data_IF_467021466725
#
_entry.id   IF_467021466725
#
_cell.length_a   1.000
_cell.length_b   1.000
_cell.length_c   1.000
_cell.angle_alpha   90.00
_cell.angle_beta   90.00
_cell.angle_gamma   90.00
#
_symmetry.space_group_name_H-M   'P 1'
#
loop_
_entity.id
_entity.type
_entity.pdbx_description
1 polymer ?
#
# COMPACT_ATOMS: atom_id res chain seq x y z
N UNK A 1 12.53 -10.23 8.52
CA UNK A 1 11.88 -9.11 7.32
C UNK A 1 10.08 -9.37 7.59
N UNK A 2 9.85 -7.91 7.57
CA UNK A 2 8.29 -7.62 7.82
C UNK A 2 8.18 -6.84 6.82
N UNK A 3 7.07 -7.75 6.26
CA UNK A 3 6.32 -7.49 4.93
C UNK A 3 4.69 -6.98 5.58
N UNK A 4 4.63 -5.79 5.59
CA UNK A 4 3.40 -5.07 5.75
C UNK A 4 2.89 -5.11 4.16
N UNK A 5 1.30 -6.09 4.13
CA UNK A 5 0.39 -5.91 2.88
C UNK A 5 -0.66 -4.60 2.97
N UNK A 6 -0.65 -3.59 1.97
CA UNK A 6 -1.93 -3.07 1.96
C UNK A 6 -2.63 -3.64 0.80
N UNK A 7 -3.60 -4.20 0.75
CA UNK A 7 -4.91 -4.55 0.05
C UNK A 7 -5.71 -3.63 -0.09
N UNK A 8 -5.75 -3.02 -1.41
CA UNK A 8 -6.50 -2.16 -1.72
C UNK A 8 -7.47 -2.57 -2.45
N UNK A 9 -8.96 -3.02 -1.77
CA UNK A 9 -10.23 -3.49 -2.21
C UNK A 9 -11.04 -2.44 -2.81
N UNK A 10 -10.17 -2.03 -4.16
CA UNK A 10 -10.81 -1.96 -5.40
C UNK A 10 -10.89 -2.78 -6.33
N UNK A 11 -12.16 -3.12 -7.01
CA UNK A 11 -11.94 -3.84 -8.04
C UNK A 11 -12.78 -2.74 -8.97
N UNK A 12 -12.17 -1.84 -10.39
CA UNK A 12 -12.52 -0.66 -10.72
C UNK A 12 -14.18 -0.91 -11.95
N UNK A 13 -15.21 -1.11 -11.66
CA UNK A 13 -16.25 -1.16 -13.00
C UNK A 13 -15.63 -1.51 -14.37
N UNK A 14 -14.53 -1.60 -15.02
CA UNK A 14 -14.03 -1.40 -16.35
C UNK A 14 -13.82 -3.31 -16.48
N UNK A 15 -13.80 -3.60 -15.33
CA UNK A 15 -14.47 -5.66 -16.04
C UNK A 15 -15.50 -5.49 -16.36
N UNK A 16 -15.70 -5.79 -17.61
CA UNK A 16 -16.93 -6.41 -18.32
C UNK A 16 -17.28 -7.90 -17.92
N UNK A 17 -16.73 -8.06 -16.27
CA UNK A 17 -17.67 -9.15 -15.53
C UNK A 17 -17.64 -8.77 -14.72
N UNK A 18 -18.81 -8.43 -14.59
CA UNK A 18 -20.32 -8.56 -13.49
C UNK A 18 -20.82 -7.21 -14.15
N UNK A 19 -21.81 -6.85 -15.06
CA UNK A 19 -22.90 -6.63 -15.36
C UNK A 19 -23.67 -7.30 -14.52
N UNK A 20 -24.64 -6.74 -13.94
CA UNK A 20 -25.47 -7.22 -12.68
C UNK A 20 -25.02 -7.58 -11.41
N UNK A 21 -24.58 -6.53 -10.45
CA UNK A 21 -25.34 -6.98 -9.33
C UNK A 21 -25.48 -5.61 -8.56
N UNK A 22 -26.53 -5.05 -8.07
CA UNK A 22 -27.24 -4.15 -7.45
C UNK A 22 -26.84 -4.02 -5.72
N UNK A 23 -26.35 -2.71 -5.35
CA UNK A 23 -25.90 -2.42 -4.48
C UNK A 23 -26.05 -3.96 -3.47
N UNK A 24 -25.16 -4.60 -3.14
CA UNK A 24 -25.46 -5.60 -2.61
C UNK A 24 -25.18 -5.55 -0.85
N UNK A 25 -26.02 -6.08 -0.08
CA UNK A 25 -25.69 -5.64 1.37
C UNK A 25 -24.54 -5.95 2.50
N UNK A 26 -23.82 -6.49 1.41
CA UNK A 26 -22.38 -7.20 1.91
C UNK A 26 -21.01 -6.43 2.37
N UNK A 27 -21.41 -5.14 1.33
CA UNK A 27 -20.49 -4.01 1.19
C UNK A 27 -20.10 -3.27 2.11
N UNK A 28 -18.89 -2.97 2.99
CA UNK A 28 -18.22 -2.19 3.78
C UNK A 28 -18.61 -0.91 3.07
N UNK A 29 -18.71 0.45 4.28
CA UNK A 29 -18.15 1.76 3.79
C UNK A 29 -16.99 1.68 3.65
N UNK A 30 -16.96 2.82 2.78
CA UNK A 30 -15.32 3.06 1.87
C UNK A 30 -14.77 4.00 3.39
N UNK A 31 -13.44 3.23 3.18
CA UNK A 31 -12.40 3.87 4.22
C UNK A 31 -11.07 3.79 3.49
N UNK A 32 -10.37 4.81 3.74
CA UNK A 32 -8.84 5.10 3.13
C UNK A 32 -7.53 4.39 3.38
N UNK A 33 -7.46 4.33 4.49
CA UNK A 33 -6.81 2.96 5.21
C UNK A 33 -6.76 2.26 6.04
N UNK A 34 -7.23 0.68 6.44
CA UNK A 34 -7.30 -0.19 7.63
C UNK A 34 -6.62 -1.26 7.42
N UNK A 35 -5.69 -0.87 8.83
CA UNK A 35 -4.61 -1.95 9.52
C UNK A 35 -5.75 -2.67 10.56
N UNK A 36 -5.58 -4.09 9.69
CA UNK A 36 -6.63 -5.38 10.52
C UNK A 36 -6.09 -6.30 11.04
N UNK A 37 -4.33 -6.31 10.84
CA UNK A 37 -3.71 -7.41 11.35
C UNK A 37 -1.77 -6.99 11.62
N UNK A 38 -1.74 -7.18 12.46
CA UNK A 38 -0.41 -6.90 13.07
C UNK A 38 0.78 -8.14 12.61
N UNK A 39 2.08 -7.67 12.96
CA UNK A 39 3.25 -8.78 12.13
C UNK A 39 3.06 -9.74 13.19
N UNK A 40 2.79 -11.37 12.20
CA UNK A 40 2.61 -12.36 13.70
C UNK A 40 3.04 -13.42 12.59
N UNK A 41 3.73 -14.67 13.06
CA UNK A 41 4.47 -15.67 12.48
C UNK A 41 3.15 -16.78 12.50
N UNK A 42 2.36 -16.64 12.55
CA UNK A 42 1.35 -17.41 12.73
C UNK A 42 0.57 -17.34 11.14
N UNK A 43 0.66 -18.23 9.99
CA UNK A 43 -0.18 -18.19 8.97
C UNK A 43 -1.16 -18.53 9.18
N UNK A 44 -1.67 -19.27 9.79
CA UNK A 44 -3.36 -19.35 9.89
C UNK A 44 -3.82 -17.94 10.23
N UNK A 45 -3.44 -17.60 11.24
CA UNK A 45 -4.24 -16.12 11.49
C UNK A 45 -4.14 -15.26 10.07
N UNK A 46 -3.14 -15.06 9.62
CA UNK A 46 -2.84 -13.95 8.60
C UNK A 46 -4.08 -14.83 7.08
N UNK A 47 -4.12 -16.03 7.02
CA UNK A 47 -5.29 -16.65 6.29
C UNK A 47 -6.40 -16.18 6.22
N UNK A 48 -6.52 -16.59 7.83
CA UNK A 48 -7.98 -16.28 8.28
C UNK A 48 -8.37 -14.97 8.17
N UNK A 49 -7.57 -13.71 8.36
CA UNK A 49 -7.88 -12.59 8.54
C UNK A 49 -8.31 -11.70 6.60
N UNK A 50 -7.24 -12.32 6.23
CA UNK A 50 -7.21 -11.78 4.70
C UNK A 50 -8.81 -12.49 4.22
N UNK A 51 -9.29 -13.63 4.88
CA UNK A 51 -10.27 -14.36 4.08
C UNK A 51 -11.89 -13.09 4.72
N UNK A 52 -11.42 -13.58 5.88
CA UNK A 52 -12.98 -12.23 6.50
C UNK A 52 -12.44 -10.69 6.13
N UNK A 53 -11.91 -10.51 4.55
CA UNK A 53 -11.94 -9.18 4.31
C UNK A 53 -13.07 -9.10 3.54
N UNK A 54 -13.91 -8.19 3.39
CA UNK A 54 -14.73 -7.98 2.48
C UNK A 54 -14.34 -6.66 1.35
N UNK A 55 -15.50 -6.51 0.32
CA UNK A 55 -14.89 -5.34 -0.71
C UNK A 55 -15.59 -4.20 0.16
N UNK A 56 -14.83 -2.89 -0.44
CA UNK A 56 -15.68 -1.53 -0.10
C UNK A 56 -15.12 -1.29 -1.38
N UNK A 57 -16.25 0.06 -1.31
CA UNK A 57 -16.45 0.76 -3.12
C UNK A 57 -16.72 2.05 -2.69
N UNK A 58 -15.50 2.74 -3.32
CA UNK A 58 -15.56 4.46 -3.65
C UNK A 58 -16.57 5.10 -5.14
N UNK A 59 -16.87 6.16 -5.24
CA UNK A 59 -17.67 6.08 -6.48
C UNK A 59 -16.68 6.48 -7.91
N UNK A 60 -15.53 6.83 -7.59
CA UNK A 60 -14.48 7.13 -8.88
C UNK A 60 -13.44 6.16 -8.75
N UNK A 61 -12.36 6.27 -9.74
CA UNK A 61 -11.86 5.22 -10.31
C UNK A 61 -10.04 5.25 -9.28
N UNK A 62 -9.73 6.59 -9.06
CA UNK A 62 -8.37 6.47 -7.99
C UNK A 62 -8.68 6.08 -7.06
N UNK A 63 -7.62 5.76 -6.03
CA UNK A 63 -8.08 5.39 -4.62
C UNK A 63 -7.10 6.05 -3.90
N UNK A 64 -7.58 5.76 -2.46
CA UNK A 64 -6.53 6.16 -1.22
C UNK A 64 -4.91 5.81 -1.22
N UNK A 65 -4.45 5.10 -2.20
CA UNK A 65 -3.40 4.42 -1.95
C UNK A 65 -1.69 5.49 -1.20
N UNK A 66 -1.58 6.26 -1.68
CA UNK A 66 -1.01 7.41 -0.79
C UNK A 66 -1.14 7.97 0.69
N UNK A 67 -2.31 8.01 0.60
CA UNK A 67 -2.84 7.76 2.49
C UNK A 67 -1.97 6.52 2.73
N UNK A 68 -2.67 5.53 2.78
CA UNK A 68 -2.18 4.50 3.19
C UNK A 68 -0.39 4.16 3.55
N UNK A 69 0.41 4.15 2.33
CA UNK A 69 1.41 4.13 2.86
C UNK A 69 1.97 5.30 3.43
N UNK A 70 1.60 6.53 3.76
CA UNK A 70 1.86 7.43 4.76
C UNK A 70 1.39 6.78 6.36
N UNK A 71 0.53 6.32 6.13
CA UNK A 71 -0.22 5.76 7.70
C UNK A 71 1.06 4.56 7.41
N UNK A 72 1.10 3.82 7.05
CA UNK A 72 1.87 2.46 6.90
C UNK A 72 3.25 3.06 7.21
N UNK A 73 4.05 4.27 6.68
CA UNK A 73 5.36 4.51 7.13
C UNK A 73 5.55 5.91 8.31
N UNK A 74 3.89 6.24 9.01
CA UNK A 74 4.02 6.99 10.25
C UNK A 74 3.42 6.44 11.09
N UNK A 75 2.95 5.39 11.44
CA UNK A 75 2.26 4.85 12.49
C UNK A 75 3.21 3.89 13.14
N UNK A 76 4.39 3.51 13.14
CA UNK A 76 5.49 3.08 13.01
C UNK A 76 4.99 2.00 14.36
N UNK A 77 4.76 2.31 15.45
CA UNK A 77 4.22 1.68 16.76
C UNK A 77 3.19 0.60 16.92
N UNK A 78 2.18 1.29 16.07
CA UNK A 78 0.54 0.92 15.43
C UNK A 78 1.17 0.05 14.96
N UNK A 79 1.59 -0.02 13.79
CA UNK A 79 1.67 -1.50 13.02
C UNK A 79 2.65 -2.64 13.33
N UNK A 80 3.76 -2.12 14.92
CA UNK A 80 4.55 -3.07 15.39
C UNK A 80 5.65 -3.35 14.73
N UNK A 81 6.18 -2.20 13.63
CA UNK A 81 7.08 -2.30 12.54
C UNK A 81 9.01 -2.51 14.22
N UNK A 82 9.51 -3.49 13.84
CA UNK A 82 10.68 -3.53 14.41
C UNK A 82 11.43 -2.52 14.68
N UNK A 83 11.50 -1.73 15.67
CA UNK A 83 12.45 -0.70 16.08
C UNK A 83 13.77 -0.92 15.99
N UNK A 84 14.09 -2.00 15.67
CA UNK A 84 15.57 -1.76 15.47
C UNK A 84 15.94 -2.07 13.83
N UNK A 85 16.79 -1.28 13.02
CA UNK A 85 17.12 -1.03 12.25
C UNK A 85 18.38 -2.18 11.50
N UNK A 86 17.86 -3.40 11.98
CA UNK A 86 18.86 -4.50 11.70
C UNK A 86 17.54 -5.34 10.74
N UNK A 87 16.04 -5.55 10.55
CA UNK A 87 15.60 -5.59 9.64
C UNK A 87 15.22 -4.61 7.95
N UNK A 88 14.77 -5.72 7.17
CA UNK A 88 14.79 -5.02 5.85
C UNK A 88 13.14 -4.74 6.27
N UNK A 89 12.37 -3.84 6.08
CA UNK A 89 10.55 -3.34 6.19
C UNK A 89 10.44 -3.28 4.70
N UNK A 90 9.54 -3.94 4.20
CA UNK A 90 8.75 -3.96 2.77
C UNK A 90 6.98 -3.84 2.78
N UNK A 91 6.99 -2.77 2.22
CA UNK A 91 5.35 -2.56 1.96
C UNK A 91 4.81 -2.89 0.54
N UNK A 92 3.79 -3.90 0.52
CA UNK A 92 3.43 -4.68 -0.61
C UNK A 92 1.92 -3.76 -1.01
N UNK A 93 2.31 -3.22 -1.87
CA UNK A 93 0.85 -3.06 -2.66
C UNK A 93 0.16 -3.11 -3.96
N UNK A 94 -0.71 -4.04 -3.43
CA UNK A 94 -1.55 -4.66 -4.74
C UNK A 94 -3.03 -3.68 -4.85
N UNK A 95 -3.09 -3.62 -6.63
CA UNK A 95 -4.20 -2.54 -6.95
C UNK A 95 -4.16 -2.30 -7.72
N UNK A 96 -5.78 -2.31 -8.48
CA UNK A 96 -5.97 -2.48 -9.98
C UNK A 96 -5.96 -1.36 -10.73
N UNK A 97 -5.92 0.15 -9.53
CA UNK A 97 -6.47 1.34 -9.85
C UNK A 97 -5.68 2.14 -9.69
N UNK A 98 -5.36 3.50 -10.42
CA UNK A 98 -4.79 4.84 -10.13
C UNK A 98 -4.63 5.16 -8.71
N UNK A 99 -3.71 6.28 -8.25
CA UNK A 99 -3.72 6.63 -7.01
C UNK A 99 -4.70 8.51 -6.84
N UNK A 100 -5.09 8.84 -5.77
CA UNK A 100 -5.29 10.46 -5.76
C UNK A 100 -3.77 11.01 -4.87
N UNK A 101 -3.94 12.20 -5.43
CA UNK A 101 -2.68 13.77 -4.83
C UNK A 101 -3.26 14.69 -4.46
N UNK A 102 -2.22 14.97 -3.59
CA UNK A 102 -2.58 16.37 -3.19
C UNK A 102 -3.59 17.37 -3.78
N UNK A 103 -4.18 17.94 -3.03
CA UNK A 103 -5.38 19.04 -3.91
C UNK A 103 -6.60 18.36 -4.50
N UNK A 104 -6.89 17.06 -4.69
CA UNK A 104 -7.61 16.71 -4.98
C UNK A 104 -8.85 16.08 -3.80
N UNK A 105 -8.64 16.15 -2.51
CA UNK A 105 -9.59 16.14 -1.56
C UNK A 105 -10.18 17.37 -1.47
N UNK A 106 -9.50 18.59 -2.08
CA UNK A 106 -10.54 19.65 -2.14
C UNK A 106 -11.95 19.51 -2.71
N UNK A 107 -12.13 18.56 -3.99
CA UNK A 107 -13.43 18.08 -4.72
C UNK A 107 -14.51 17.64 -3.82
N UNK A 108 -13.93 17.39 -2.51
CA UNK A 108 -14.91 16.74 -1.25
C UNK A 108 -14.77 18.00 0.03
N UNK A 109 -14.33 18.68 0.17
CA UNK A 109 -14.84 19.57 0.73
C UNK A 109 -13.12 19.63 1.83
N UNK A 110 -12.22 18.65 1.37
CA UNK A 110 -11.08 18.51 2.44
C UNK A 110 -9.95 19.74 2.10
N UNK A 111 -9.50 20.43 2.73
CA UNK A 111 -8.76 21.51 2.81
C UNK A 111 -7.27 21.56 3.09
N UNK A 112 -7.11 21.10 4.35
CA UNK A 112 -6.28 20.57 5.06
C UNK A 112 -5.52 19.87 4.64
N UNK A 113 -3.99 20.07 4.33
CA UNK A 113 -2.89 19.47 3.68
C UNK A 113 -2.68 18.23 5.14
N UNK A 114 -2.10 16.92 4.36
CA UNK A 114 -1.84 15.51 4.83
C UNK A 114 -0.40 16.42 5.54
N UNK A 115 -0.37 15.99 6.82
CA UNK A 115 0.52 16.11 7.78
C UNK A 115 2.14 15.41 8.32
N UNK A 116 1.77 14.26 7.59
CA UNK A 116 2.72 13.22 7.24
C UNK A 116 3.26 12.20 8.56
N UNK A 117 1.99 12.33 9.79
CA UNK A 117 1.53 12.02 10.47
C UNK A 117 1.01 10.62 11.21
N UNK A 118 0.48 9.83 11.76
CA UNK A 118 0.04 8.53 12.07
C UNK A 118 -1.25 8.91 12.78
N UNK A 119 -2.17 8.75 11.90
CA UNK A 119 -4.04 8.68 12.11
C UNK A 119 -4.78 8.04 12.27
N UNK A 120 -4.15 6.64 12.54
CA UNK A 120 -4.89 5.17 12.94
C UNK A 120 -5.99 5.52 14.24
N UNK A 121 -7.04 5.14 14.51
CA UNK A 121 -8.04 5.27 15.03
C UNK A 121 -8.34 3.87 15.77
N UNK A 122 -8.67 3.33 16.80
CA UNK A 122 -8.97 2.24 17.03
C UNK A 122 -10.19 2.23 16.68
N UNK A 123 -11.14 0.52 16.50
CA UNK A 123 -12.25 0.17 16.01
C UNK A 123 -12.76 -0.74 17.18
N UNK A 124 -14.54 -0.90 16.65
CA UNK A 124 -14.92 -1.69 17.88
C UNK A 124 -14.42 -3.30 17.93
N UNK A 125 -13.96 -3.60 16.78
CA UNK A 125 -13.19 -5.32 15.96
C UNK A 125 -12.30 -5.19 16.44
N UNK A 126 -11.36 -4.39 17.22
CA UNK A 126 -9.83 -4.35 16.88
C UNK A 126 -9.00 -3.70 15.62
N UNK A 127 -9.76 -3.94 14.52
CA UNK A 127 -8.63 -2.89 13.77
C UNK A 127 -8.02 -1.32 13.91
N UNK A 128 -7.85 -1.05 13.47
CA UNK A 128 -6.86 0.53 13.53
C UNK A 128 -7.51 1.32 11.99
N UNK A 129 -8.35 2.36 11.66
CA UNK A 129 -8.48 2.95 10.74
C UNK A 129 -8.22 4.42 10.92
N UNK A 130 -7.83 4.60 9.28
CA UNK A 130 -7.44 6.20 8.81
C UNK A 130 -8.60 6.41 7.81
N UNK A 131 -9.38 7.68 7.85
CA UNK A 131 -10.65 8.24 7.86
C UNK A 131 -10.69 8.49 6.12
N UNK A 132 -9.24 9.62 5.83
CA UNK A 132 -8.82 10.27 5.21
C UNK A 132 -9.94 11.78 5.03
N UNK A 133 -11.06 12.02 6.36
CA UNK A 133 -11.69 12.88 6.32
C UNK A 133 -11.19 14.00 6.16
N UNK A 134 -10.27 14.11 7.22
CA UNK A 134 -9.68 15.62 8.05
C UNK A 134 -8.63 16.22 7.10
N UNK A 135 -7.59 15.58 6.19
CA UNK A 135 -6.49 16.04 5.63
C UNK A 135 -6.56 15.57 4.40
N UNK A 136 -6.49 16.22 3.29
CA UNK A 136 -5.95 15.91 2.18
C UNK A 136 -5.24 14.95 1.71
N UNK A 137 -5.28 14.13 0.64
CA UNK A 137 -3.77 12.89 0.09
C UNK A 137 -3.05 14.07 0.64
N UNK A 138 -1.55 13.02 0.43
CA UNK A 138 -0.15 13.68 0.68
C UNK A 138 0.30 13.75 -0.94
N UNK A 139 1.25 14.26 -1.04
CA UNK A 139 2.14 14.50 -1.96
C UNK A 139 2.96 13.54 -2.50
N UNK A 140 3.00 13.00 -3.65
CA UNK A 140 4.06 12.26 -4.57
C UNK A 140 5.83 11.94 -3.44
N UNK A 141 5.99 13.10 -3.34
CA UNK A 141 7.41 14.03 -2.62
C UNK A 141 7.02 13.52 -0.99
N UNK A 142 6.04 13.45 -0.53
CA UNK A 142 5.77 13.83 1.62
C UNK A 142 5.73 12.46 1.81
N UNK A 143 5.32 11.31 0.62
CA UNK A 143 5.25 9.70 0.61
C UNK A 143 6.83 8.88 0.98
N UNK A 144 7.36 10.26 -0.21
CA UNK A 144 8.86 9.43 -0.44
C UNK A 144 9.84 9.95 0.70
N UNK A 145 9.77 11.08 1.32
CA UNK A 145 10.41 11.36 2.07
C UNK A 145 9.79 10.46 3.62
N UNK A 146 8.92 10.22 3.78
CA UNK A 146 8.21 9.66 5.03
C UNK A 146 8.85 8.10 5.08
N UNK A 147 8.54 7.20 3.69
CA UNK A 147 9.50 6.21 3.56
C UNK A 147 10.54 5.88 3.74
N UNK A 148 11.17 6.67 3.30
CA UNK A 148 12.92 7.11 3.66
C UNK A 148 13.28 7.35 4.66
N UNK A 149 12.46 8.02 5.62
CA UNK A 149 12.82 8.23 6.79
C UNK A 149 13.23 6.58 7.50
N UNK A 150 11.76 6.10 7.32
CA UNK A 150 10.93 5.12 8.22
C UNK A 150 12.10 3.42 7.47
N UNK A 151 13.14 3.75 6.22
CA UNK A 151 13.11 2.72 5.76
C UNK A 151 12.23 1.72 4.72
N UNK A 152 11.61 2.02 5.02
CA UNK A 152 10.21 1.01 3.70
C UNK A 152 10.57 0.98 2.48
N UNK A 153 10.98 0.21 2.13
CA UNK A 153 10.80 -0.33 0.81
C UNK A 153 9.14 -0.73 -0.02
N UNK A 154 8.98 -0.01 -0.86
CA UNK A 154 7.68 -0.42 -1.52
C UNK A 154 7.74 -0.92 -2.83
N UNK A 155 6.59 -2.24 -2.91
CA UNK A 155 6.48 -3.28 -4.11
C UNK A 155 5.57 -2.74 -4.60
N UNK A 156 5.40 -2.54 -5.74
CA UNK A 156 3.91 -2.33 -6.29
C UNK A 156 3.44 -3.87 -6.98
N UNK A 157 2.25 -4.33 -6.64
CA UNK A 157 1.50 -5.51 -7.94
C UNK A 157 0.42 -4.73 -8.37
N UNK A 158 -0.08 -4.41 -9.76
CA UNK A 158 -0.48 -3.68 -10.60
C UNK A 158 -1.20 -4.71 -11.27
N UNK A 159 -2.55 -4.14 -11.74
CA UNK A 159 -2.84 -4.67 -13.09
C UNK A 159 -2.59 -4.00 -14.26
N UNK A 160 -2.51 -4.45 -15.53
CA UNK A 160 -1.47 -4.24 -16.75
C UNK A 160 -2.13 -3.05 -16.61
N UNK A 161 -3.49 -2.53 -16.65
CA UNK A 161 -3.89 -0.85 -17.34
C UNK A 161 -2.95 0.16 -16.47
N UNK A 162 -2.75 -0.34 -15.23
CA UNK A 162 -2.25 0.50 -14.36
C UNK A 162 -0.37 0.56 -14.06
N UNK A 163 0.03 -0.29 -14.89
CA UNK A 163 2.07 -0.46 -15.26
C UNK A 163 2.46 0.70 -15.16
N UNK A 164 2.17 1.59 -16.28
CA UNK A 164 2.71 2.96 -16.00
C UNK A 164 2.33 3.34 -15.24
N UNK A 165 1.01 3.93 -14.74
CA UNK A 165 1.28 5.06 -13.58
C UNK A 165 2.17 4.68 -12.47
N UNK A 166 2.40 3.14 -12.08
CA UNK A 166 3.26 2.57 -11.01
C UNK A 166 4.94 2.54 -11.40
N UNK A 167 4.93 2.52 -12.60
CA UNK A 167 6.39 2.13 -13.51
C UNK A 167 7.22 3.55 -13.22
N UNK A 168 6.21 4.76 -13.95
CA UNK A 168 6.18 5.92 -13.11
C UNK A 168 7.04 6.68 -11.71
N UNK A 169 5.96 6.27 -10.86
CA UNK A 169 6.16 6.19 -9.36
C UNK A 169 7.42 5.69 -9.18
N UNK A 170 7.84 3.69 -9.47
CA UNK A 170 8.72 3.36 -8.82
C UNK A 170 10.13 4.04 -9.74
N UNK A 171 10.10 4.53 -10.59
CA UNK A 171 11.34 5.18 -11.24
C UNK A 171 11.66 6.50 -10.22
N UNK A 172 10.24 7.62 -9.97
CA UNK A 172 11.15 8.75 -8.92
C UNK A 172 11.79 7.78 -7.61
N UNK A 173 11.23 6.66 -7.38
CA UNK A 173 11.27 6.36 -6.02
C UNK A 173 12.49 5.00 -5.43
N UNK A 174 13.35 5.07 -7.06
CA UNK A 174 14.38 4.40 -7.42
C UNK A 174 15.32 4.33 -6.35
N UNK A 175 15.54 5.46 -5.32
CA UNK A 175 16.38 5.12 -4.58
C UNK A 175 15.91 4.61 -2.83
N UNK A 176 14.68 4.43 -2.96
CA UNK A 176 14.16 3.39 -2.02
C UNK A 176 13.63 1.47 -2.32
N UNK A 177 15.04 2.01 -3.55
CA UNK A 177 14.60 0.46 -4.20
C UNK A 177 13.52 -0.06 -4.17
N UNK A 178 12.35 1.37 -5.14
CA UNK A 178 11.02 0.71 -4.90
C UNK A 178 11.14 -0.35 -6.51
N UNK A 179 9.94 -1.09 -6.54
CA UNK A 179 9.71 -1.92 -7.30
C UNK A 179 8.33 -1.74 -8.04
N UNK A 180 7.74 -2.42 -9.37
CA UNK A 180 6.66 -2.60 -9.73
C UNK A 180 6.63 -3.70 -10.34
N UNK A 181 5.39 -4.47 -10.25
CA UNK A 181 5.57 -5.48 -11.01
C UNK A 181 3.92 -5.40 -11.55
N UNK A 182 3.80 -6.54 -12.77
CA UNK A 182 2.53 -6.67 -13.22
C UNK A 182 1.76 -8.16 -12.57
N UNK A 183 0.44 -7.55 -11.71
CA UNK A 183 -0.34 -8.72 -11.43
C UNK A 183 -1.52 -9.09 -11.94
N UNK A 184 -1.33 -10.66 -11.85
CA UNK A 184 -2.58 -11.41 -12.97
C UNK A 184 -3.94 -10.44 -12.84
N UNK A 185 -5.32 -10.71 -13.57
CA UNK A 185 -6.54 -10.53 -13.64
C UNK A 185 -6.37 -11.47 -12.43
N UNK A 186 -6.30 -12.20 -11.84
CA UNK A 186 -6.81 -13.06 -11.08
C UNK A 186 -5.76 -13.53 -9.94
N UNK A 187 -4.87 -12.68 -10.29
CA UNK A 187 -3.72 -12.24 -8.74
C UNK A 187 -3.40 -13.27 -8.17
N UNK A 188 -3.29 -15.00 -9.29
CA UNK A 188 -2.53 -16.29 -9.13
C UNK A 188 -1.04 -15.90 -8.68
N UNK A 189 -0.30 -15.06 -9.38
CA UNK A 189 1.35 -14.61 -9.41
C UNK A 189 1.67 -13.82 -8.40
N UNK A 190 1.07 -13.47 -7.54
CA UNK A 190 1.21 -12.59 -6.12
C UNK A 190 2.25 -12.87 -5.65
N UNK A 191 2.57 -14.56 -5.03
CA UNK A 191 3.96 -14.79 -4.60
C UNK A 191 4.89 -15.13 -5.31
N UNK A 192 4.55 -15.59 -6.54
CA UNK A 192 6.20 -14.84 -7.81
C UNK A 192 6.60 -13.65 -7.67
N UNK A 193 5.58 -12.61 -7.44
CA UNK A 193 5.84 -11.39 -7.41
C UNK A 193 6.84 -11.04 -6.37
N UNK A 194 6.41 -11.17 -5.40
CA UNK A 194 6.84 -11.21 -3.87
C UNK A 194 8.49 -11.98 -4.15
N UNK A 195 8.64 -13.31 -4.71
CA UNK A 195 9.96 -13.30 -4.25
C UNK A 195 11.01 -12.72 -5.37
N UNK A 196 10.35 -12.63 -6.65
CA UNK A 196 11.02 -11.65 -7.71
C UNK A 196 11.31 -10.20 -7.23
N UNK A 197 10.97 -9.71 -6.55
CA UNK A 197 10.90 -8.79 -5.84
C UNK A 197 11.91 -8.50 -5.29
N UNK A 198 11.86 -9.64 -4.11
CA UNK A 198 13.01 -10.01 -3.01
C UNK A 198 14.07 -10.09 -3.83
N UNK A 199 14.28 -11.03 -4.65
CA UNK A 199 15.52 -11.15 -5.37
C UNK A 199 16.40 -10.01 -5.68
N UNK A 200 16.01 -9.35 -6.31
CA UNK A 200 16.34 -7.91 -7.00
C UNK A 200 16.99 -7.28 -5.77
N UNK A 201 16.02 -7.10 -5.12
CA UNK A 201 16.51 -6.13 -3.62
C UNK A 201 17.94 -6.96 -3.18
N UNK A 202 17.67 -8.33 -2.48
CA UNK A 202 19.26 -8.57 -1.96
C UNK A 202 20.07 -8.11 -3.39
N UNK A 203 20.25 -8.48 -4.49
CA UNK A 203 21.18 -8.10 -5.35
C UNK A 203 21.65 -6.94 -5.21
N UNK A 204 20.81 -6.03 -5.49
CA UNK A 204 21.41 -4.48 -5.75
C UNK A 204 21.96 -4.31 -4.45
N UNK A 205 21.78 -4.85 -3.01
CA UNK A 205 22.33 -4.19 -1.66
C UNK A 205 23.46 -4.68 -2.11
N UNK A 206 24.02 -6.79 -2.55
CA UNK A 206 25.16 -7.02 -2.60
C UNK A 206 26.42 -6.06 -3.85
N UNK A 207 25.73 -5.28 -4.88
CA UNK A 207 25.84 -4.68 -6.02
C UNK A 207 26.66 -3.58 -5.08
N UNK A 208 25.84 -2.85 -4.20
CA UNK A 208 25.97 -1.60 -3.37
C UNK A 208 27.22 -1.49 -2.64
N UNK A 209 27.27 -3.01 -1.82
CA UNK A 209 28.28 -3.15 -1.20
C UNK A 209 29.66 -3.93 -1.60
N UNK A 210 29.63 -4.35 -3.05
CA UNK A 210 30.69 -4.42 -3.81
C UNK A 210 31.05 -3.23 -4.48
N UNK A 211 30.62 -2.35 -4.87
CA UNK A 211 31.28 -1.26 -5.60
C UNK A 211 31.74 -0.25 -4.38
N UNK A 212 31.32 -0.07 -3.17
CA UNK A 212 31.51 0.69 -1.84
C UNK A 212 33.14 -0.19 -1.57
N UNK A 213 33.58 -0.94 -1.77
CA UNK A 213 34.58 -1.99 -1.01
C UNK A 213 35.24 -2.05 -2.81
N UNK A 214 35.25 -2.01 -3.58
CA UNK A 214 35.99 -1.25 -4.59
C UNK A 214 36.51 0.13 -4.91
N UNK A 215 35.80 1.06 -3.86
CA UNK A 215 36.23 2.19 -3.98
C UNK A 215 37.02 2.87 -2.30
#
# INVERSE_FOLDING_TARGET
>A
MEIAASLFHHFSSNNLFRINKSHSADEEPPYNFRHVLDFTEQDELFKETINKQTNSRSKDNPEATLDALMQVASCENELGWNPSNTTRRIVLIATDAPFHIAGEGRFGGIVHPNDAKCHLSERRNGSREYSGLEQDYPTVNQVYQKLRESRIQPIFAVSHYERKTFKELANIWKDLGATYEELNEDSNNIIELIEKSYKVLCIKELFSLLVFLKS
#
